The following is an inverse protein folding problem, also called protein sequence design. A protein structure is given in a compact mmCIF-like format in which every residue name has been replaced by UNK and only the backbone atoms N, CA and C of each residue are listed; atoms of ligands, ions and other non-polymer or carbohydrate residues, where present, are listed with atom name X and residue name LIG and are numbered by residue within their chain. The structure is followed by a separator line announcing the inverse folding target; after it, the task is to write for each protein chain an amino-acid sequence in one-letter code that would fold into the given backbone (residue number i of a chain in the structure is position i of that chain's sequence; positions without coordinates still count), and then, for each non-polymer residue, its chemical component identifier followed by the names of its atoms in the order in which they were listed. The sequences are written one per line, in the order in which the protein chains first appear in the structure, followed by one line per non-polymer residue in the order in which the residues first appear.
data_IF_747725289799
#
_entry.id   IF_747725289799
#
_cell.length_a   1.000
_cell.length_b   1.000
_cell.length_c   1.000
_cell.angle_alpha   90.00
_cell.angle_beta   90.00
_cell.angle_gamma   90.00
#
_symmetry.space_group_name_H-M   'P 1'
#
loop_
_entity.id
_entity.type
_entity.pdbx_description
1 polymer ?
#
# COMPACT_ATOMS: atom_id res chain seq x y z
N UNK A 1 -5.73 -0.48 -7.54
CA UNK A 1 -5.89 -1.57 -6.45
C UNK A 1 -4.46 -1.61 -5.98
N UNK A 2 -4.55 -1.85 -4.60
CA UNK A 2 -2.86 -1.92 -4.05
C UNK A 2 -3.15 -3.64 -4.01
N UNK A 3 -1.34 -4.17 -4.18
CA UNK A 3 -0.95 -4.76 -4.03
C UNK A 3 -1.38 -6.07 -3.32
N UNK A 4 -1.39 -5.73 -1.97
CA UNK A 4 -1.96 -6.85 -0.89
C UNK A 4 -3.27 -6.82 -1.16
N UNK A 5 -4.96 -5.83 -1.25
CA UNK A 5 -6.05 -6.46 -2.48
C UNK A 5 -6.13 -7.26 -2.72
N UNK A 6 -4.85 -7.72 -3.74
CA UNK A 6 -4.85 -8.31 -4.88
C UNK A 6 -4.66 -10.06 -4.34
N UNK A 7 -2.98 -9.87 -3.41
CA UNK A 7 -2.03 -11.30 -2.71
C UNK A 7 -3.17 -11.83 -1.81
N UNK A 8 -3.78 -11.26 -0.93
CA UNK A 8 -4.36 -12.05 0.10
C UNK A 8 -5.27 -12.60 -0.27
N UNK A 9 -6.54 -12.33 -1.33
CA UNK A 9 -7.53 -13.60 -1.79
C UNK A 9 -6.78 -14.65 -1.82
N UNK A 10 -5.95 -14.58 -2.81
CA UNK A 10 -4.84 -15.71 -3.39
C UNK A 10 -4.24 -16.22 -2.46
N UNK A 11 -3.46 -15.58 -1.60
CA UNK A 11 -3.24 -16.43 -0.11
C UNK A 11 -4.07 -17.50 0.40
N UNK A 12 -5.23 -16.54 0.79
CA UNK A 12 -6.39 -17.66 1.14
C UNK A 12 -6.55 -18.59 0.74
N UNK A 13 -7.03 -18.58 -0.92
CA UNK A 13 -7.14 -19.90 -1.94
C UNK A 13 -6.16 -21.00 -1.89
N UNK A 14 -4.91 -20.44 -2.01
CA UNK A 14 -3.63 -21.65 -1.87
C UNK A 14 -3.60 -22.33 -0.83
N UNK A 15 -4.43 -21.45 0.34
CA UNK A 15 -4.07 -21.91 1.78
C UNK A 15 -5.05 -22.87 2.08
N UNK A 16 -6.02 -22.38 1.46
CA UNK A 16 -7.28 -23.71 1.44
C UNK A 16 -6.68 -24.83 0.75
N UNK A 17 -6.24 -24.49 -0.92
CA UNK A 17 -6.40 -25.63 -1.42
C UNK A 17 -5.51 -26.77 -0.92
N UNK A 18 -4.36 -26.10 -0.30
CA UNK A 18 -3.47 -26.65 0.42
C UNK A 18 -3.39 -28.10 0.94
N UNK A 19 -4.18 -27.21 2.38
CA UNK A 19 -4.63 -27.24 3.79
C UNK A 19 -5.66 -28.09 4.12
N UNK A 20 -6.80 -27.36 3.62
CA UNK A 20 -7.71 -27.04 3.90
C UNK A 20 -8.56 -26.56 4.91
N UNK A 21 -8.10 -25.24 5.00
CA UNK A 21 -8.18 -24.20 5.94
C UNK A 21 -8.71 -22.86 5.47
N UNK A 22 -9.57 -22.47 5.94
CA UNK A 22 -9.98 -20.99 5.73
C UNK A 22 -9.40 -20.47 7.11
N UNK A 23 -8.52 -19.62 6.45
CA UNK A 23 -7.82 -18.21 6.94
C UNK A 23 -8.61 -16.66 6.90
N UNK A 24 -8.14 -16.00 7.92
CA UNK A 24 -8.83 -14.46 7.47
C UNK A 24 -7.62 -13.57 6.65
N UNK A 25 -8.46 -12.76 6.37
CA UNK A 25 -7.53 -11.44 5.50
C UNK A 25 -5.95 -10.94 7.07
N UNK A 26 -6.27 -11.17 8.18
CA UNK A 26 -5.65 -10.61 9.09
C UNK A 26 -4.14 -11.80 9.64
N UNK A 27 -4.57 -12.95 9.15
CA UNK A 27 -3.46 -13.59 9.24
C UNK A 27 -2.46 -14.18 8.06
N UNK A 28 -2.97 -13.38 6.95
CA UNK A 28 -1.79 -13.36 5.64
C UNK A 28 -0.81 -12.11 6.19
N UNK A 29 0.03 -12.01 6.88
CA UNK A 29 1.21 -11.23 6.89
C UNK A 29 2.39 -10.80 5.86
N UNK A 30 1.71 -9.90 5.31
CA UNK A 30 2.64 -9.36 3.93
C UNK A 30 3.58 -7.75 4.65
N UNK A 31 5.24 -8.14 4.10
CA UNK A 31 5.91 -7.03 4.22
C UNK A 31 6.95 -7.02 3.18
N UNK A 32 7.86 -5.54 3.14
CA UNK A 32 8.42 -5.39 1.86
C UNK A 32 9.49 -6.36 2.32
N UNK A 33 9.95 -7.10 1.27
CA UNK A 33 11.09 -7.97 1.47
C UNK A 33 12.70 -7.20 1.60
N UNK A 34 13.46 -7.37 2.77
CA UNK A 34 14.50 -7.13 2.77
C UNK A 34 15.82 -6.57 1.70
N UNK A 35 16.62 -5.97 1.94
CA UNK A 35 16.77 -5.46 0.86
C UNK A 35 18.38 -6.53 0.37
N UNK A 36 18.68 -7.72 1.23
CA UNK A 36 19.23 -8.82 0.85
C UNK A 36 18.82 -9.95 0.61
N UNK A 37 17.56 -9.82 0.10
CA UNK A 37 16.50 -11.26 -0.54
C UNK A 37 15.96 -10.59 -1.69
N UNK A 38 15.78 -11.72 -2.62
CA UNK A 38 15.22 -11.55 -3.60
C UNK A 38 14.14 -11.35 -3.91
N UNK A 39 12.93 -10.49 -4.36
CA UNK A 39 11.57 -10.11 -4.26
C UNK A 39 11.16 -8.86 -4.10
N UNK A 40 10.04 -8.21 -3.87
CA UNK A 40 9.39 -7.61 -3.57
C UNK A 40 8.47 -7.32 -2.54
N UNK A 41 8.03 -8.34 -1.99
CA UNK A 41 6.88 -8.26 -0.87
C UNK A 41 7.02 -10.02 -0.47
N UNK A 42 7.65 -9.68 0.81
CA UNK A 42 7.50 -11.42 1.75
C UNK A 42 6.08 -11.63 2.59
N UNK A 43 5.46 -13.21 1.87
CA UNK A 43 4.62 -13.11 3.02
C UNK A 43 5.07 -14.56 3.91
N UNK A 44 4.58 -14.26 5.11
CA UNK A 44 5.24 -14.42 6.50
C UNK A 44 4.18 -16.27 6.50
N UNK A 45 5.02 -17.11 6.56
CA UNK A 45 4.37 -18.11 6.72
C UNK A 45 3.94 -19.01 8.24
N UNK A 46 4.33 -18.29 9.13
CA UNK A 46 4.58 -19.35 10.56
C UNK A 46 2.84 -19.32 10.65
N UNK A 47 1.87 -18.34 10.28
CA UNK A 47 0.71 -18.76 10.90
C UNK A 47 0.30 -20.04 10.21
N UNK A 48 0.49 -20.35 9.17
CA UNK A 48 -0.07 -21.37 8.62
C UNK A 48 0.65 -22.99 8.85
N UNK A 49 1.64 -22.51 9.58
CA UNK A 49 2.91 -24.08 9.79
C UNK A 49 2.39 -24.94 10.62
N UNK A 50 1.29 -24.56 11.88
CA UNK A 50 0.74 -25.45 12.78
C UNK A 50 -0.44 -26.22 12.35
N UNK A 51 -0.90 -25.18 11.10
CA UNK A 51 -2.21 -26.05 10.50
C UNK A 51 -2.03 -27.30 9.64
N UNK A 52 -0.92 -26.49 8.96
CA UNK A 52 -0.33 -27.53 7.56
C UNK A 52 0.78 -29.06 8.17
N UNK A 53 1.04 -28.84 9.46
CA UNK A 53 1.62 -29.98 10.15
C UNK A 53 2.92 -29.99 9.54
N UNK A 54 3.50 -28.91 8.65
CA UNK A 54 4.62 -29.57 8.12
C UNK A 54 6.17 -27.87 8.69
N UNK A 55 7.54 -28.54 8.07
CA UNK A 55 8.62 -27.59 8.23
C UNK A 55 7.69 -25.98 7.81
N UNK A 56 8.51 -24.62 8.31
CA UNK A 56 8.11 -23.53 7.69
C UNK A 56 8.96 -23.37 6.36
N UNK A 57 10.29 -24.02 5.82
CA UNK A 57 10.44 -23.87 4.52
C UNK A 57 9.58 -24.60 3.46
N UNK A 58 9.03 -26.07 4.09
CA UNK A 58 8.34 -26.63 2.99
C UNK A 58 7.03 -25.72 3.03
N UNK A 59 6.18 -25.24 3.97
CA UNK A 59 5.28 -24.32 3.61
C UNK A 59 5.17 -23.21 2.62
N UNK A 60 6.34 -22.46 3.12
CA UNK A 60 6.55 -21.57 1.95
C UNK A 60 6.64 -22.45 0.46
N UNK A 61 7.48 -23.15 0.82
CA UNK A 61 7.78 -23.72 -0.87
C UNK A 61 6.49 -24.36 -1.53
N UNK A 62 5.46 -25.13 -0.86
CA UNK A 62 4.49 -25.36 -1.26
C UNK A 62 3.40 -24.07 -1.95
N UNK A 63 3.50 -22.89 -1.00
CA UNK A 63 2.48 -21.69 -1.21
C UNK A 63 2.91 -21.05 -2.61
N UNK A 64 4.21 -21.15 -2.73
CA UNK A 64 5.21 -20.14 -3.58
C UNK A 64 5.22 -21.16 -4.91
N UNK A 65 4.66 -22.40 -5.13
CA UNK A 65 4.75 -23.12 -6.40
C UNK A 65 3.19 -23.10 -6.49
N UNK A 66 1.89 -22.98 -5.45
CA UNK A 66 0.87 -23.05 -5.65
C UNK A 66 0.44 -21.69 -6.20
N UNK A 67 0.93 -20.74 -6.00
CA UNK A 67 0.60 -19.23 -5.92
C UNK A 67 1.06 -19.11 -7.68
N UNK A 68 2.57 -19.37 -7.89
CA UNK A 68 2.49 -19.76 -9.70
C UNK A 68 1.54 -20.30 -10.09
N UNK A 69 1.26 -21.22 -10.06
CA UNK A 69 0.41 -22.23 -10.84
C UNK A 69 -1.52 -21.25 -10.90
N UNK A 70 -1.78 -20.79 -9.66
CA UNK A 70 -2.67 -20.22 -9.84
C UNK A 70 -2.57 -18.82 -10.70
N UNK A 71 -1.93 -17.82 -10.62
CA UNK A 71 -1.17 -16.85 -11.90
C UNK A 71 -1.50 -17.55 -13.32
N UNK A 72 -0.84 -18.73 -13.53
CA UNK A 72 -0.86 -19.52 -14.69
C UNK A 72 -1.71 -19.92 -15.45
N UNK A 73 -2.79 -20.37 -14.73
CA UNK A 73 -4.25 -20.76 -15.12
C UNK A 73 -5.61 -19.43 -15.48
N UNK A 74 -5.17 -18.05 -14.55
CA UNK A 74 -5.86 -17.29 -15.06
C UNK A 74 -5.92 -16.03 -16.69
N UNK A 75 -4.88 -16.49 -17.37
CA UNK A 75 -4.88 -16.44 -18.68
C UNK A 75 -4.61 -14.75 -18.44
N UNK A 76 -4.15 -14.14 -17.78
CA UNK A 76 -3.76 -12.75 -17.39
C UNK A 76 -2.61 -13.05 -16.78
N UNK A 77 -1.50 -12.36 -17.28
CA UNK A 77 0.20 -12.64 -17.23
C UNK A 77 0.20 -12.82 -15.42
N UNK A 78 0.82 -13.87 -14.96
CA UNK A 78 0.89 -13.82 -13.07
C UNK A 78 1.12 -12.97 -13.18
N UNK A 79 0.28 -12.11 -11.52
CA UNK A 79 0.68 -11.36 -10.89
C UNK A 79 2.44 -11.35 -10.00
N UNK A 80 2.84 -12.76 -10.24
CA UNK A 80 4.40 -13.77 -9.37
C UNK A 80 4.87 -14.10 -10.58
N UNK A 81 5.79 -13.66 -10.91
CA UNK A 81 7.05 -13.71 -11.53
C UNK A 81 7.68 -14.84 -11.27
N UNK A 82 8.20 -15.05 -10.18
CA UNK A 82 8.97 -16.30 -9.49
C UNK A 82 8.67 -15.55 -7.78
N UNK A 83 9.67 -16.36 -7.31
CA UNK A 83 9.41 -16.67 -5.84
C UNK A 83 10.54 -17.33 -5.15
N UNK A 84 11.28 -17.25 -3.92
CA UNK A 84 12.52 -17.27 -3.45
C UNK A 84 11.58 -17.62 -1.71
N UNK A 85 11.86 -19.00 -1.09
CA UNK A 85 11.30 -19.79 -0.20
C UNK A 85 12.60 -19.67 0.95
N UNK A 86 12.84 -18.71 1.72
CA UNK A 86 14.04 -18.85 2.55
C UNK A 86 13.42 -18.90 4.35
N UNK A 87 13.31 -19.99 5.20
CA UNK A 87 13.29 -20.56 6.53
C UNK A 87 12.25 -19.79 7.03
N UNK A 88 10.83 -19.98 6.23
CA UNK A 88 9.87 -19.51 6.48
C UNK A 88 9.12 -18.00 6.59
N UNK A 89 9.89 -17.34 5.42
CA UNK A 89 9.49 -16.16 4.59
C UNK A 89 9.88 -16.60 3.29
N UNK A 90 7.98 -15.90 2.30
CA UNK A 90 8.09 -16.56 1.25
C UNK A 90 8.30 -15.63 0.31
N UNK A 91 9.18 -14.99 -0.19
CA UNK A 91 9.55 -13.56 -0.95
C UNK A 91 9.28 -13.97 -2.68
N UNK A 92 8.59 -13.15 -2.84
CA UNK A 92 7.03 -13.03 -4.11
C UNK A 92 8.37 -11.89 -4.76
N UNK A 93 8.39 -11.99 -5.76
CA UNK A 93 8.79 -11.10 -7.29
C UNK A 93 7.32 -10.97 -7.51
N UNK A 94 7.18 -9.89 -7.81
CA UNK A 94 5.71 -9.20 -8.56
C UNK A 94 6.23 -9.16 -10.33
N UNK A 95 5.52 -9.16 -11.09
CA UNK A 95 5.87 -9.13 -12.58
C UNK A 95 5.77 -7.71 -12.98
N UNK A 96 6.34 -7.29 -13.84
CA UNK A 96 7.08 -5.92 -14.39
C UNK A 96 5.98 -5.37 -14.99
N UNK A 97 4.81 -5.98 -15.46
CA UNK A 97 3.62 -5.87 -15.93
C UNK A 97 2.61 -5.00 -15.14
N UNK A 98 2.84 -5.79 -13.90
CA UNK A 98 2.05 -4.96 -12.80
C UNK A 98 2.59 -3.69 -12.40
N UNK A 99 3.87 -3.39 -12.44
CA UNK A 99 4.49 -2.30 -12.16
C UNK A 99 4.30 -1.05 -13.45
N UNK A 100 4.01 -1.74 -14.79
CA UNK A 100 3.83 -0.72 -16.00
C UNK A 100 2.28 -0.47 -15.55
N UNK A 101 1.49 -0.96 -15.70
CA UNK A 101 -0.04 -0.79 -15.26
C UNK A 101 -0.16 0.02 -14.02
N UNK A 102 0.53 0.19 -13.30
CA UNK A 102 -0.13 0.93 -11.80
C UNK A 102 0.87 2.19 -12.17
N UNK A 103 2.30 2.20 -12.87
CA UNK A 103 2.50 3.31 -13.59
C UNK A 103 1.83 3.95 -14.09
N UNK A 104 1.02 3.72 -15.27
CA UNK A 104 -0.17 4.35 -16.49
C UNK A 104 -1.11 4.81 -15.26
N UNK A 105 -1.99 4.00 -14.48
CA UNK A 105 -3.13 4.40 -13.63
C UNK A 105 -2.61 5.67 -12.79
N UNK A 106 -1.43 5.85 -12.62
CA UNK A 106 -0.82 7.16 -11.65
C UNK A 106 -0.49 8.40 -12.51
N UNK A 107 -0.47 7.63 -13.83
CA UNK A 107 0.23 8.92 -15.06
C UNK A 107 -1.89 9.14 -15.26
N UNK A 108 -2.94 8.69 -15.70
CA UNK A 108 -3.94 8.65 -16.07
C UNK A 108 -4.49 9.50 -14.99
N UNK A 109 -4.53 9.55 -13.70
CA UNK A 109 -5.27 9.85 -12.79
C UNK A 109 -4.81 11.33 -11.99
N UNK A 110 -4.73 12.94 -12.44
CA UNK A 110 -4.71 13.53 -11.94
C UNK A 110 -4.42 13.60 -10.22
N UNK A 111 -5.47 13.07 -9.77
CA UNK A 111 -5.95 12.76 -8.72
C UNK A 111 -5.28 12.09 -7.16
N UNK A 112 -4.77 11.05 -8.36
CA UNK A 112 -4.15 9.81 -7.25
C UNK A 112 -3.82 10.24 -6.16
N UNK A 113 -3.72 8.95 -5.06
CA UNK A 113 -3.65 9.65 -3.93
C UNK A 113 -4.95 10.70 -3.10
N UNK A 114 -4.88 11.02 -3.66
CA UNK A 114 -6.10 12.03 -2.94
C UNK A 114 -7.56 11.03 -2.48
N UNK A 115 -7.44 11.32 -1.48
CA UNK A 115 -9.56 10.99 -0.68
C UNK A 115 -10.65 11.22 -1.42
N UNK A 116 -11.27 10.80 -2.58
CA UNK A 116 -12.02 11.12 -2.61
C UNK A 116 -13.63 11.54 -1.53
N UNK A 117 -13.82 12.20 -0.60
CA UNK A 117 -15.18 12.06 0.01
C UNK A 117 -16.04 12.52 -0.78
N UNK A 118 -17.20 11.89 -0.31
CA UNK A 118 -18.63 12.35 -1.53
C UNK A 118 -18.56 13.91 -1.50
N UNK A 119 -19.22 14.28 -2.52
CA UNK A 119 -18.76 15.95 -2.49
C UNK A 119 -19.66 16.80 -1.58
N UNK A 120 -21.42 15.87 -1.09
CA UNK A 120 -21.95 16.35 0.18
C UNK A 120 -21.76 16.33 1.47
N UNK A 121 -20.41 16.20 2.06
CA UNK A 121 -20.13 15.80 3.14
C UNK A 121 -18.65 15.73 3.60
N UNK A 122 -17.94 16.48 2.68
CA UNK A 122 -16.58 17.17 3.35
C UNK A 122 -16.64 17.84 4.30
N UNK A 123 -15.90 17.40 5.88
CA UNK A 123 -16.35 17.97 6.74
C UNK A 123 -15.52 19.53 6.45
N UNK A 124 -15.48 20.64 7.18
CA UNK A 124 -14.72 22.12 7.23
C UNK A 124 -14.04 21.82 8.07
N UNK A 125 -12.79 22.61 7.35
CA UNK A 125 -11.22 23.28 8.64
C UNK A 125 -11.00 24.16 8.24
N UNK A 126 -11.01 25.30 9.05
CA UNK A 126 -10.62 26.38 8.82
C UNK A 126 -8.64 26.77 9.35
N UNK A 127 -7.61 26.82 8.24
CA UNK A 127 -6.75 27.09 8.32
C UNK A 127 -6.15 28.62 8.58
N UNK A 128 -5.03 28.91 9.70
CA UNK A 128 -5.15 30.23 9.62
C UNK A 128 -3.45 30.42 9.77
N UNK A 129 -3.41 31.20 8.48
CA UNK A 129 -1.68 31.01 8.39
C UNK A 129 -1.42 32.50 7.89
N UNK A 130 -0.51 33.35 7.47
CA UNK A 130 -0.02 34.65 6.55
C UNK A 130 -0.40 35.75 7.17
N UNK A 131 -0.40 35.52 9.30
CA UNK A 131 -0.62 36.91 9.79
C UNK A 131 0.16 37.60 10.55
N UNK A 132 1.19 37.74 9.49
CA UNK A 132 2.52 38.80 9.91
C UNK A 132 2.16 40.47 10.75
N UNK A 133 3.12 40.46 12.21
CA UNK A 133 3.07 42.01 12.34
C UNK A 133 3.06 43.52 11.44
N UNK A 134 2.07 43.68 11.15
CA UNK A 134 2.23 44.86 10.22
C UNK A 134 3.40 46.27 10.84
N UNK A 135 3.54 45.96 11.78
CA UNK A 135 4.72 46.98 11.84
C UNK A 135 6.12 46.79 12.31
N UNK A 136 6.21 45.68 11.57
CA UNK A 136 7.98 44.99 11.36
C UNK A 136 8.16 44.32 9.63
N UNK A 137 9.41 44.57 9.35
CA UNK A 137 9.83 44.58 7.95
C UNK A 137 9.70 42.56 8.06
N UNK A 138 9.33 42.08 6.93
CA UNK A 138 8.91 40.80 6.64
C UNK A 138 10.64 39.53 6.46
N UNK A 139 10.68 38.28 7.70
CA UNK A 139 11.55 37.58 7.37
C UNK A 139 11.63 36.49 6.69
N UNK A 140 12.34 35.40 6.76
CA UNK A 140 12.09 34.08 6.57
C UNK A 140 11.24 33.49 7.42
N UNK A 141 11.50 33.71 8.45
CA UNK A 141 10.30 33.38 9.38
C UNK A 141 8.86 32.96 8.93
N UNK A 142 8.41 34.56 8.06
CA UNK A 142 7.53 34.47 7.23
C UNK A 142 6.95 33.70 6.47
N UNK A 143 7.87 33.85 5.53
CA UNK A 143 8.03 32.63 4.32
C UNK A 143 8.01 31.71 4.93
N UNK A 144 8.29 30.70 5.84
CA UNK A 144 8.33 29.77 6.69
C UNK A 144 6.77 29.39 7.06
N UNK A 145 6.30 30.23 7.74
CA UNK A 145 5.10 30.35 8.40
C UNK A 145 3.95 30.29 7.00
N UNK A 146 4.40 30.89 6.03
CA UNK A 146 3.41 30.28 4.94
C UNK A 146 3.56 29.23 4.28
N UNK A 147 4.24 28.92 4.26
CA UNK A 147 4.72 27.47 3.32
C UNK A 147 4.20 26.45 4.18
N UNK A 148 4.35 26.25 5.34
CA UNK A 148 3.33 25.55 6.60
C UNK A 148 2.26 25.43 6.28
N UNK A 149 1.54 26.75 6.57
CA UNK A 149 -0.18 26.49 6.62
C UNK A 149 -0.55 26.56 5.21
N UNK A 150 0.19 26.90 4.13
CA UNK A 150 -0.06 26.23 2.85
C UNK A 150 -0.11 24.79 2.39
N UNK A 151 1.30 24.27 2.86
CA UNK A 151 0.84 22.91 2.86
C UNK A 151 0.00 22.21 3.33
N UNK A 152 -0.11 22.28 4.83
CA UNK A 152 -1.25 21.94 5.61
C UNK A 152 -2.90 21.80 4.58
N UNK A 153 -3.02 23.09 4.16
CA UNK A 153 -3.98 23.61 3.63
C UNK A 153 -4.24 22.44 2.33
N UNK A 154 -3.37 22.17 2.18
CA UNK A 154 -3.08 21.78 0.36
C UNK A 154 -2.85 19.88 0.96
N UNK A 155 -2.83 19.46 2.35
CA UNK A 155 -2.96 18.29 2.50
C UNK A 155 -3.94 17.81 2.53
N UNK A 156 -5.22 18.65 3.52
CA UNK A 156 -6.21 18.66 4.22
C UNK A 156 -7.21 18.69 2.89
N UNK A 157 -6.86 19.55 1.70
CA UNK A 157 -7.29 19.42 0.53
C UNK A 157 -7.55 17.93 0.46
N UNK A 158 -6.52 17.67 -0.26
CA UNK A 158 -6.33 16.25 -0.31
C UNK A 158 -6.48 14.85 0.03
N UNK A 159 -7.12 15.11 1.60
CA UNK A 159 -7.74 14.48 2.40
C UNK A 159 -9.05 14.55 2.34
N UNK A 160 -9.66 15.43 1.70
CA UNK A 160 -10.87 15.64 1.28
C UNK A 160 -11.74 16.15 2.11
N UNK A 161 -11.10 17.14 2.81
CA UNK A 161 -11.78 18.15 3.63
C UNK A 161 -11.73 19.47 2.57
N UNK A 162 -13.10 20.13 3.32
CA UNK A 162 -13.18 21.43 2.57
C UNK A 162 -12.19 22.43 3.28
N UNK A 163 -11.25 23.24 2.95
CA UNK A 163 -10.49 23.92 3.55
C UNK A 163 -10.78 25.39 2.83
N UNK A 164 -11.07 25.99 4.34
CA UNK A 164 -10.73 28.14 4.52
C UNK A 164 -9.83 28.25 4.75
N UNK A 165 -8.65 29.16 4.04
CA UNK A 165 -7.57 29.62 4.33
C UNK A 165 -8.13 30.78 5.10
N UNK A 166 -7.47 31.50 5.82
CA UNK A 166 -7.67 33.12 6.76
C UNK A 166 -6.57 32.94 7.52
N UNK A 167 -6.71 34.46 7.07
CA UNK A 167 -5.45 35.28 7.98
C UNK A 167 -6.07 36.68 8.53
N UNK A 168 -5.48 37.35 9.94
CA UNK A 168 -5.74 38.00 10.68
C UNK A 168 -4.40 39.40 10.29
N UNK A 169 -5.25 40.27 9.68
CA UNK A 169 -4.70 41.57 9.09
C UNK A 169 -4.87 42.57 10.19
#
# INVERSE_FOLDING_TARGET
MKLEEILIPQVQEAVKDLYGIEITAEQVQLQKTRAEFEGDITLVVFPFVKAARKAPAMVAQELGEKLLEQGAKNQEQGLIEKFNAVQGFLNLSIAQSYWIEQLQAIAENTEYGQLSRRKNKKPLMMVEYSSPNTNKPLHLGHVRNNLLGYSIAKIQEANGWNVVKTNIV
#
